data_IF_993004183940
#
_entry.id   IF_993004183940
#
_cell.length_a   1.000
_cell.length_b   1.000
_cell.length_c   1.000
_cell.angle_alpha   90.00
_cell.angle_beta   90.00
_cell.angle_gamma   90.00
#
_symmetry.space_group_name_H-M   'P 1'
#
loop_
_entity.id
_entity.type
_entity.pdbx_description
1 polymer ?
#
# COMPACT_ATOMS: atom_id res chain seq x y z
N UNK A 1 -3.28 1.15 16.67
CA UNK A 1 -3.36 0.39 14.73
C UNK A 1 -3.70 1.60 13.66
N UNK A 2 -2.77 1.70 12.97
CA UNK A 2 -2.41 2.99 11.94
C UNK A 2 -3.85 1.88 10.86
N UNK A 3 -4.10 2.96 9.94
CA UNK A 3 -5.37 3.17 9.39
C UNK A 3 -4.78 2.18 8.01
N UNK A 4 -3.24 2.51 7.85
CA UNK A 4 -2.29 1.99 6.82
C UNK A 4 -2.58 0.30 7.09
N UNK A 5 -2.19 -0.01 8.20
CA UNK A 5 -2.02 -1.73 8.80
C UNK A 5 -2.98 -2.28 8.32
N UNK A 6 -4.64 -1.68 8.42
CA UNK A 6 -5.63 -2.49 8.02
C UNK A 6 -6.00 -2.53 6.55
N UNK A 7 -5.35 -1.92 5.97
CA UNK A 7 -5.55 -2.02 4.39
C UNK A 7 -4.60 -2.25 3.67
N UNK A 8 -3.57 -2.77 4.62
CA UNK A 8 -2.53 -3.70 3.82
C UNK A 8 -2.73 -4.81 3.73
N UNK A 9 -3.48 -5.58 4.79
CA UNK A 9 -3.99 -6.45 5.10
C UNK A 9 -4.85 -6.81 4.22
N UNK A 10 -5.94 -6.47 3.58
CA UNK A 10 -6.63 -5.64 2.42
C UNK A 10 -5.76 -6.46 1.36
N UNK A 11 -4.44 -5.91 0.94
CA UNK A 11 -3.50 -6.12 -0.22
C UNK A 11 -2.89 -7.64 0.05
N UNK A 12 -2.61 -8.10 1.00
CA UNK A 12 -2.53 -9.29 1.50
C UNK A 12 -2.77 -10.46 1.55
N UNK A 13 -4.46 -10.94 1.85
CA UNK A 13 -5.15 -11.28 2.24
C UNK A 13 -6.66 -11.74 1.47
N UNK A 14 -6.62 -11.16 -0.24
CA UNK A 14 -7.58 -11.18 -0.94
C UNK A 14 -7.88 -12.61 -1.14
N UNK A 15 -8.80 -13.27 -1.87
CA UNK A 15 -9.60 -14.33 -2.72
C UNK A 15 -9.44 -14.12 -3.64
N UNK A 16 -7.73 -14.82 -4.37
CA UNK A 16 -7.52 -15.16 -5.01
C UNK A 16 -7.98 -15.91 -6.42
N UNK A 17 -9.14 -17.06 -5.87
CA UNK A 17 -10.01 -17.25 -6.58
C UNK A 17 -11.46 -17.41 -7.12
N UNK A 18 -11.32 -16.19 -6.35
CA UNK A 18 -13.01 -15.27 -6.84
C UNK A 18 -12.14 -13.71 -8.03
N UNK A 19 -12.71 -13.66 -9.06
CA UNK A 19 -12.58 -12.85 -10.55
C UNK A 19 -13.44 -11.67 -9.88
N UNK A 20 -14.39 -12.02 -9.08
CA UNK A 20 -14.92 -10.75 -8.55
C UNK A 20 -13.94 -9.60 -7.65
N UNK A 21 -13.51 -10.46 -6.50
CA UNK A 21 -12.20 -10.16 -5.79
C UNK A 21 -11.13 -9.77 -6.57
N UNK A 22 -10.41 -10.27 -7.56
CA UNK A 22 -9.26 -10.38 -8.30
C UNK A 22 -9.40 -8.85 -9.18
N UNK A 23 -10.73 -9.10 -10.05
CA UNK A 23 -10.94 -7.32 -10.55
C UNK A 23 -10.99 -6.23 -9.49
N UNK A 24 -11.79 -6.45 -8.60
CA UNK A 24 -11.61 -5.16 -7.67
C UNK A 24 -10.06 -5.27 -7.06
N UNK A 25 -9.20 -5.78 -7.05
CA UNK A 25 -8.31 -5.50 -6.38
C UNK A 25 -7.18 -4.67 -7.97
N UNK A 26 -7.37 -5.51 -9.20
CA UNK A 26 -6.62 -5.08 -10.08
C UNK A 26 -6.97 -3.42 -10.24
N UNK A 27 -8.59 -3.35 -10.23
CA UNK A 27 -9.46 -2.19 -10.58
C UNK A 27 -9.36 -0.58 -9.78
N UNK A 28 -9.34 -0.90 -8.40
CA UNK A 28 -9.42 -0.02 -7.76
C UNK A 28 -8.56 -0.19 -6.35
N UNK A 29 -8.19 -1.24 -6.14
CA UNK A 29 -7.69 -1.53 -4.44
C UNK A 29 -6.19 -1.44 -4.64
N UNK A 30 -5.55 -1.40 -5.75
CA UNK A 30 -4.02 -2.00 -6.17
C UNK A 30 -3.66 -0.08 -6.59
N UNK A 31 -4.52 0.35 -7.28
CA UNK A 31 -3.99 1.79 -8.15
C UNK A 31 -4.39 2.63 -7.23
N UNK A 32 -5.09 2.58 -6.27
CA UNK A 32 -5.62 3.43 -4.97
C UNK A 32 -4.12 3.34 -3.59
N UNK A 33 -3.76 2.17 -4.19
CA UNK A 33 -2.84 1.78 -2.68
C UNK A 33 -1.24 2.59 -3.18
N UNK A 34 -1.41 2.66 -4.42
CA UNK A 34 -0.18 3.26 -5.40
C UNK A 34 -0.15 4.83 -5.45
N UNK A 35 -1.16 5.21 -5.27
CA UNK A 35 -1.45 6.74 -4.92
C UNK A 35 -1.57 7.23 -3.55
N UNK A 36 -1.54 6.31 -2.37
CA UNK A 36 -1.61 6.54 -1.15
C UNK A 36 -0.02 6.72 -0.81
N UNK A 37 0.78 5.36 -1.18
CA UNK A 37 1.97 5.40 -1.34
C UNK A 37 2.37 6.81 -2.04
N UNK A 38 2.39 7.40 -2.54
CA UNK A 38 2.94 8.52 -3.49
C UNK A 38 2.46 9.69 -2.16
N UNK A 39 0.93 9.80 -1.80
CA UNK A 39 0.87 10.82 -0.97
C UNK A 39 1.85 10.58 0.66
N UNK A 40 2.02 9.36 1.16
CA UNK A 40 3.16 9.42 1.75
C UNK A 40 4.06 9.78 1.89
N UNK A 41 4.92 9.41 0.57
CA UNK A 41 6.37 9.86 0.49
C UNK A 41 6.43 11.04 -0.18
N UNK A 42 5.12 12.10 -0.29
CA UNK A 42 5.46 13.47 -0.04
C UNK A 42 5.08 13.80 1.31
N UNK A 43 4.16 13.51 1.50
CA UNK A 43 4.32 13.72 3.45
C UNK A 43 5.86 13.79 4.29
N UNK A 44 6.53 12.60 4.18
CA UNK A 44 7.63 12.34 4.49
C UNK A 44 8.50 13.20 3.76
N UNK A 45 8.82 14.08 2.89
CA UNK A 45 9.57 15.02 2.13
C UNK A 45 9.31 16.25 2.77
N UNK A 46 7.75 16.78 2.72
CA UNK A 46 7.26 17.76 3.52
C UNK A 46 7.94 17.99 4.91
N UNK A 47 7.69 16.53 5.66
CA UNK A 47 8.20 16.03 7.00
C UNK A 47 9.67 16.65 7.58
N UNK A 48 10.47 16.04 6.69
CA UNK A 48 12.17 16.48 6.70
C UNK A 48 12.01 18.20 6.45
N UNK A 49 11.44 18.45 5.70
CA UNK A 49 11.65 20.18 5.25
C UNK A 49 10.64 21.39 6.47
N UNK A 50 10.12 20.29 7.27
CA UNK A 50 9.89 21.55 8.31
C UNK A 50 10.68 21.04 9.70
N UNK A 51 11.28 20.38 10.12
CA UNK A 51 12.13 19.90 10.49
C UNK A 51 11.38 18.85 11.72
N UNK A 52 10.88 17.86 11.55
CA UNK A 52 9.74 16.74 12.22
C UNK A 52 10.20 15.89 12.19
N UNK A 53 11.46 15.28 13.03
CA UNK A 53 11.82 13.94 12.54
C UNK A 53 11.09 12.90 13.06
N UNK A 54 10.13 12.84 14.14
CA UNK A 54 9.63 11.63 14.55
C UNK A 54 8.31 11.69 13.66
N UNK A 55 7.72 12.76 12.94
CA UNK A 55 6.67 12.53 12.00
C UNK A 55 7.60 11.65 10.58
N UNK A 56 9.12 11.81 10.63
CA UNK A 56 9.46 11.40 9.70
C UNK A 56 9.85 9.75 9.61
N UNK A 57 10.15 9.44 10.79
CA UNK A 57 10.52 8.19 10.83
C UNK A 57 9.05 7.66 11.24
N UNK A 58 8.43 7.69 11.66
CA UNK A 58 6.79 7.47 11.79
C UNK A 58 6.58 7.38 9.62
N UNK A 59 6.49 8.18 9.11
CA UNK A 59 6.17 8.05 7.80
C UNK A 59 6.64 6.69 6.88
N UNK A 60 8.42 7.05 7.14
CA UNK A 60 9.31 5.91 6.91
C UNK A 60 8.12 4.32 7.18
N UNK A 61 8.10 4.44 8.78
CA UNK A 61 7.18 2.68 8.40
C UNK A 61 6.10 2.69 7.69
N UNK A 62 5.58 3.41 7.73
CA UNK A 62 4.13 3.44 6.61
C UNK A 62 4.18 3.12 5.83
N UNK A 63 5.24 3.85 5.03
CA UNK A 63 6.15 3.71 3.43
C UNK A 63 5.92 2.15 3.40
N UNK A 64 7.55 1.76 3.85
CA UNK A 64 7.81 0.66 4.60
C UNK A 64 6.67 -0.78 3.56
N UNK A 65 6.13 -0.38 4.63
CA UNK A 65 5.13 -1.39 5.14
C UNK A 65 3.91 -1.53 3.44
N UNK A 66 3.32 -0.26 3.04
CA UNK A 66 2.47 -0.56 2.12
C UNK A 66 3.06 -0.34 0.85
N UNK A 67 4.38 -0.39 1.01
CA UNK A 67 5.43 -0.92 -0.18
C UNK A 67 5.30 -2.26 -0.47
N UNK A 68 5.49 -3.23 0.89
CA UNK A 68 5.87 -4.50 0.91
C UNK A 68 4.20 -4.69 0.52
N UNK A 69 3.54 -4.18 1.10
CA UNK A 69 1.36 -4.61 0.63
C UNK A 69 1.21 -4.69 -0.99
N UNK A 70 2.31 -3.82 -1.44
CA UNK A 70 2.12 -3.22 -2.90
C UNK A 70 2.54 -4.54 -3.86
N UNK A 71 3.95 -5.25 -3.57
CA UNK A 71 4.21 -5.75 -4.19
C UNK A 71 3.89 -7.12 -3.93
N UNK A 72 3.37 -6.94 -2.34
CA UNK A 72 2.75 -8.99 -2.35
C UNK A 72 1.40 -8.66 -3.18
N UNK A 73 0.79 -8.07 -3.18
CA UNK A 73 -1.04 -8.06 -4.39
C UNK A 73 -0.29 -8.23 -5.89
N UNK A 74 0.88 -7.36 -6.23
CA UNK A 74 0.92 -7.31 -7.25
C UNK A 74 1.67 -9.06 -7.99
N UNK A 75 2.28 -9.31 -6.83
CA UNK A 75 2.73 -10.81 -6.86
C UNK A 75 1.86 -11.83 -6.84
N UNK A 76 0.64 -11.79 -6.11
CA UNK A 76 -1.02 -12.51 -6.23
C UNK A 76 -1.51 -12.09 -7.19
N UNK A 77 -1.55 -11.31 -8.01
CA UNK A 77 -2.73 -10.67 -9.19
C UNK A 77 -1.89 -11.66 -10.13
N UNK A 78 -0.84 -11.35 -10.42
CA UNK A 78 0.42 -12.41 -11.74
C UNK A 78 0.28 -13.22 -11.63
N UNK A 79 0.29 -14.06 -10.39
CA UNK A 79 0.14 -15.71 -10.23
C UNK A 79 -1.37 -15.99 -10.82
N UNK A 80 -2.39 -15.39 -11.33
CA UNK A 80 -3.90 -15.67 -11.57
C UNK A 80 -3.90 -15.26 -13.27
N UNK A 81 -3.23 -14.58 -13.64
CA UNK A 81 -2.76 -14.81 -15.15
C UNK A 81 -1.75 -15.05 -15.82
N UNK A 82 -1.19 -16.22 -15.68
CA UNK A 82 -0.24 -17.01 -16.23
C UNK A 82 -0.57 -18.19 -16.42
#
# INVERSE_FOLDING_TARGET
MSYIQENIRLLSTFCTTDSRTVLTMKTYVLPWAKERLEDRKQLMKLAQSVGTPSLSEFLEEEIEVLTDGILLCEQRLAAIGG
#
